data_IF_565871865765
#
_entry.id   IF_565871865765
#
_cell.length_a   1.000
_cell.length_b   1.000
_cell.length_c   1.000
_cell.angle_alpha   90.00
_cell.angle_beta   90.00
_cell.angle_gamma   90.00
#
_symmetry.space_group_name_H-M   'P 1'
#
loop_
_entity.id
_entity.type
_entity.pdbx_description
1 polymer ?
#
# COMPACT_ATOMS: atom_id res chain seq x y z
N UNK A 1 2.74 -4.84 1.74
CA UNK A 1 1.84 -5.77 1.91
C UNK A 1 2.03 -6.31 0.62
N UNK A 2 1.47 -7.46 -0.02
CA UNK A 2 1.74 -8.19 -1.50
C UNK A 2 2.49 -9.81 -1.19
N UNK A 3 3.37 -9.67 0.15
CA UNK A 3 4.23 -10.94 0.02
C UNK A 3 3.04 -11.92 0.95
N UNK A 4 2.55 -11.22 1.58
CA UNK A 4 1.65 -12.33 2.37
C UNK A 4 0.20 -11.34 2.07
N UNK A 5 -0.20 -11.91 1.01
CA UNK A 5 -1.91 -11.45 0.76
C UNK A 5 -2.62 -11.77 1.76
N UNK A 6 -2.44 -12.94 2.63
CA UNK A 6 -3.96 -13.85 2.83
C UNK A 6 -3.61 -14.05 4.57
N UNK A 7 -2.20 -13.86 5.47
CA UNK A 7 -1.79 -13.96 6.56
C UNK A 7 -1.60 -15.29 6.39
N UNK A 8 -1.14 -16.45 5.84
CA UNK A 8 -0.58 -17.58 5.95
C UNK A 8 0.53 -17.79 6.18
N UNK A 9 1.71 -16.74 6.42
CA UNK A 9 2.52 -16.73 6.98
C UNK A 9 3.03 -15.45 8.07
N UNK A 10 2.14 -15.27 8.80
CA UNK A 10 2.57 -14.19 10.12
C UNK A 10 3.15 -14.38 10.84
N UNK A 11 3.36 -15.90 11.28
CA UNK A 11 3.72 -16.30 12.52
C UNK A 11 5.37 -16.06 12.09
N UNK A 12 5.22 -16.77 10.56
CA UNK A 12 7.20 -17.23 10.24
C UNK A 12 7.51 -15.62 9.56
N UNK A 13 7.27 -14.47 9.23
CA UNK A 13 7.53 -13.87 8.80
C UNK A 13 7.90 -12.88 10.55
N UNK A 14 7.35 -13.13 11.44
CA UNK A 14 7.57 -12.41 12.62
C UNK A 14 9.05 -12.94 12.84
N UNK A 15 8.75 -14.37 12.90
CA UNK A 15 10.26 -14.73 13.11
C UNK A 15 11.40 -13.97 12.84
N UNK A 16 11.75 -13.50 11.32
CA UNK A 16 12.58 -12.94 11.01
C UNK A 16 13.02 -11.73 11.62
N UNK A 17 12.32 -10.89 12.72
CA UNK A 17 12.67 -9.91 13.37
C UNK A 17 11.99 -8.35 12.97
N UNK A 18 11.39 -8.20 12.18
CA UNK A 18 10.35 -7.11 11.41
C UNK A 18 9.89 -6.42 12.26
N UNK A 19 9.83 -4.96 12.50
CA UNK A 19 9.32 -4.69 13.60
C UNK A 19 8.17 -4.60 13.60
N UNK A 20 7.32 -4.60 12.51
CA UNK A 20 5.57 -4.80 11.83
C UNK A 20 5.76 -5.21 10.62
N UNK A 21 4.65 -6.13 10.45
CA UNK A 21 4.13 -6.38 9.45
C UNK A 21 3.21 -5.86 8.90
N UNK A 22 2.64 -5.94 7.50
CA UNK A 22 1.77 -5.53 6.77
C UNK A 22 1.21 -6.87 5.63
N UNK A 23 0.03 -7.06 6.07
CA UNK A 23 -0.73 -8.58 5.57
C UNK A 23 -1.68 -7.56 4.15
N UNK A 24 -2.01 -8.35 2.97
CA UNK A 24 -3.02 -8.22 1.96
C UNK A 24 -2.05 -7.67 0.62
N UNK A 25 -2.30 -6.62 0.36
CA UNK A 25 -4.18 -6.13 0.07
C UNK A 25 -5.00 -7.55 0.20
N UNK A 26 -6.16 -7.31 0.68
CA UNK A 26 -7.44 -8.24 0.77
C UNK A 26 -8.78 -7.28 0.49
N UNK A 27 -9.53 -7.80 -0.25
CA UNK A 27 -10.93 -7.71 -0.32
C UNK A 27 -11.83 -8.13 -0.07
N UNK A 28 -12.85 -7.76 0.19
CA UNK A 28 -14.34 -8.18 0.53
C UNK A 28 -14.56 -9.80 -0.01
N UNK A 29 -14.24 -9.69 -1.12
CA UNK A 29 -15.08 -11.69 -1.95
C UNK A 29 -13.16 -11.51 -2.48
N UNK A 30 -13.33 -12.93 -2.07
CA UNK A 30 -12.14 -13.67 -2.83
C UNK A 30 -11.54 -13.40 -4.23
N UNK A 31 -10.44 -13.36 -4.95
CA UNK A 31 -10.28 -13.14 -6.14
C UNK A 31 -8.79 -13.99 -6.61
N UNK A 32 -8.98 -13.98 -8.17
CA UNK A 32 -8.04 -15.13 -8.48
C UNK A 32 -6.62 -13.85 -9.04
N UNK A 33 -7.03 -12.74 -9.42
CA UNK A 33 -6.34 -11.71 -9.96
C UNK A 33 -6.25 -11.76 -11.38
N UNK A 34 -4.92 -11.28 -11.69
CA UNK A 34 -4.63 -10.87 -12.88
C UNK A 34 -4.24 -12.15 -13.95
N UNK A 35 -4.56 -12.89 -14.93
CA UNK A 35 -4.04 -14.32 -15.59
C UNK A 35 -2.41 -13.93 -15.58
N UNK A 36 -1.94 -15.30 -15.43
CA UNK A 36 -0.36 -15.51 -15.81
C UNK A 36 -0.07 -15.54 -17.45
N UNK A 37 1.24 -14.95 -17.19
CA UNK A 37 2.66 -14.97 -16.17
C UNK A 37 1.82 -13.13 -16.25
N UNK A 38 2.52 -13.05 -14.46
CA UNK A 38 1.76 -11.74 -14.06
C UNK A 38 3.11 -11.55 -12.65
N UNK A 39 4.17 -11.88 -12.92
CA UNK A 39 5.43 -11.44 -12.19
C UNK A 39 6.45 -11.62 -13.24
N UNK A 40 7.31 -10.61 -13.52
CA UNK A 40 8.33 -10.95 -14.46
C UNK A 40 9.62 -10.17 -13.39
N UNK A 41 10.29 -11.25 -13.37
CA UNK A 41 11.99 -10.67 -12.51
C UNK A 41 13.00 -10.21 -13.80
N UNK A 42 13.32 -9.42 -13.33
CA UNK A 42 14.62 -8.62 -13.62
C UNK A 42 16.08 -8.24 -13.16
N UNK A 43 16.64 -9.49 -13.22
CA UNK A 43 17.98 -9.58 -12.46
C UNK A 43 18.92 -8.92 -12.33
N UNK A 44 19.18 -8.25 -13.58
CA UNK A 44 20.36 -7.28 -13.77
C UNK A 44 20.03 -6.05 -12.98
N UNK A 45 18.81 -5.45 -13.15
CA UNK A 45 18.23 -4.43 -12.31
C UNK A 45 17.92 -4.47 -11.10
N UNK A 46 17.87 -5.67 -10.17
CA UNK A 46 17.18 -6.22 -9.68
C UNK A 46 16.11 -5.79 -9.01
N UNK A 47 14.99 -5.90 -10.03
CA UNK A 47 13.53 -5.37 -10.06
C UNK A 47 12.63 -6.76 -9.99
N UNK A 48 11.37 -6.04 -10.07
CA UNK A 48 10.25 -6.48 -10.64
C UNK A 48 9.32 -5.84 -11.24
N UNK A 49 8.53 -6.19 -12.29
CA UNK A 49 7.46 -5.92 -12.78
C UNK A 49 6.12 -6.88 -12.94
N UNK A 50 5.10 -6.27 -12.20
CA UNK A 50 4.43 -6.97 -11.20
C UNK A 50 2.54 -7.05 -11.79
N UNK A 51 1.79 -7.65 -12.17
CA UNK A 51 0.47 -7.45 -12.38
C UNK A 51 -0.30 -7.93 -11.60
N UNK A 52 -0.13 -8.14 -10.39
CA UNK A 52 -0.70 -9.16 -9.31
C UNK A 52 -2.69 -8.96 -9.37
N UNK A 53 -3.18 -7.73 -9.75
CA UNK A 53 -4.23 -7.46 -9.51
C UNK A 53 -4.92 -7.88 -8.25
N UNK A 54 -4.41 -7.54 -6.97
CA UNK A 54 -5.30 -8.25 -5.88
C UNK A 54 -5.53 -9.85 -5.58
N UNK A 55 -4.71 -10.50 -5.88
CA UNK A 55 -5.11 -12.23 -5.61
C UNK A 55 -5.05 -12.12 -4.11
N UNK A 56 -6.28 -12.68 -3.36
CA UNK A 56 -6.38 -13.00 -2.35
C UNK A 56 -7.74 -14.12 -2.41
N UNK A 57 -7.74 -14.40 -0.97
CA UNK A 57 -8.29 -15.46 -0.25
C UNK A 57 -10.07 -14.36 -0.06
N UNK A 58 -9.99 -12.93 0.01
CA UNK A 58 -10.97 -12.50 0.72
C UNK A 58 -11.10 -12.36 2.11
N UNK A 59 -11.34 -11.38 2.63
CA UNK A 59 -11.32 -10.49 3.94
C UNK A 59 -11.82 -11.49 5.25
N UNK A 60 -12.54 -12.21 4.64
CA UNK A 60 -12.82 -13.46 5.94
C UNK A 60 -11.95 -14.61 6.09
N UNK A 61 -11.44 -14.55 5.09
CA UNK A 61 -10.28 -15.71 5.42
C UNK A 61 -9.78 -14.98 6.15
N UNK A 62 -8.56 -13.86 5.70
CA UNK A 62 -7.78 -13.13 6.53
C UNK A 62 -7.96 -12.83 7.74
N UNK A 63 -9.14 -12.82 8.10
CA UNK A 63 -9.78 -12.34 9.64
C UNK A 63 -9.37 -13.79 9.95
N UNK A 64 -9.66 -15.23 10.12
CA UNK A 64 -9.68 -16.34 10.42
C UNK A 64 -8.03 -16.74 10.82
N UNK A 65 -7.04 -16.32 9.71
CA UNK A 65 -6.02 -16.57 9.97
C UNK A 65 -5.20 -15.21 11.16
N UNK A 66 -5.80 -13.69 11.08
CA UNK A 66 -5.29 -12.55 12.57
C UNK A 66 -5.40 -13.89 13.61
N UNK A 67 -6.59 -13.93 13.96
CA UNK A 67 -7.12 -14.73 15.16
C UNK A 67 -6.54 -16.27 15.51
N UNK A 68 -5.93 -16.42 14.85
CA UNK A 68 -4.77 -17.85 15.15
C UNK A 68 -3.67 -17.49 15.11
N UNK A 69 -3.26 -16.39 14.65
CA UNK A 69 -1.81 -15.80 14.66
C UNK A 69 -1.49 -16.07 16.43
N UNK A 70 -0.19 -16.33 16.31
CA UNK A 70 0.68 -16.65 17.87
C UNK A 70 2.16 -15.35 17.95
N UNK A 71 2.05 -14.87 16.71
CA UNK A 71 2.92 -13.43 16.35
C UNK A 71 2.42 -12.63 17.65
N UNK A 72 3.17 -11.74 18.58
CA UNK A 72 2.45 -10.96 19.47
C UNK A 72 2.66 -9.33 18.90
N UNK A 73 3.75 -9.13 17.67
CA UNK A 73 4.27 -8.28 17.17
C UNK A 73 2.57 -7.25 16.30
N UNK A 74 3.49 -6.16 15.96
CA UNK A 74 2.33 -5.35 15.29
C UNK A 74 1.99 -5.60 13.75
N UNK A 75 0.83 -5.80 13.22
CA UNK A 75 0.56 -6.60 12.42
C UNK A 75 -0.67 -5.32 11.66
N UNK A 76 -0.65 -4.58 10.95
CA UNK A 76 -1.36 -3.87 9.57
C UNK A 76 -1.81 -4.67 9.02
N UNK A 77 -3.27 -4.16 8.38
CA UNK A 77 -3.80 -4.62 6.92
C UNK A 77 -4.19 -4.11 6.42
N UNK A 78 -3.62 -4.17 4.95
CA UNK A 78 -3.94 -3.72 3.88
C UNK A 78 -5.21 -3.78 2.84
N UNK A 79 -5.75 -2.85 2.65
CA UNK A 79 -7.28 -3.36 2.55
C UNK A 79 -7.26 -2.47 1.12
N UNK A 80 -8.56 -3.08 0.23
CA UNK A 80 -8.59 -2.45 -0.98
C UNK A 80 -10.01 -2.88 -1.78
N UNK A 81 -10.36 -2.36 -2.92
CA UNK A 81 -11.89 -3.24 -3.51
C UNK A 81 -11.85 -4.20 -4.26
N UNK A 82 -12.57 -5.47 -4.85
CA UNK A 82 -12.57 -5.65 -5.80
C UNK A 82 -12.22 -5.75 -6.76
N UNK A 83 -11.70 -5.90 -7.69
CA UNK A 83 -11.44 -5.86 -9.14
C UNK A 83 -12.47 -5.20 -9.96
N UNK A 84 -14.26 -5.54 -10.08
CA UNK A 84 -15.17 -5.43 -10.67
C UNK A 84 -16.13 -4.35 -10.09
N UNK A 85 -15.53 -3.91 -8.72
CA UNK A 85 -16.15 -3.00 -7.74
C UNK A 85 -15.97 -1.57 -8.70
N UNK A 86 -16.98 -0.44 -8.76
CA UNK A 86 -17.30 0.49 -9.23
C UNK A 86 -17.49 1.12 -8.73
N UNK A 87 -17.35 2.74 -8.46
CA UNK A 87 -18.01 3.84 -8.03
C UNK A 87 -18.10 3.86 -6.80
N UNK A 88 -19.69 3.68 -6.40
CA UNK A 88 -19.84 4.04 -4.70
C UNK A 88 -19.82 2.13 -4.11
N UNK A 89 -19.99 1.54 -5.00
CA UNK A 89 -19.34 0.02 -5.00
C UNK A 89 -18.05 -0.31 -4.28
N UNK A 90 -16.74 0.19 -4.82
CA UNK A 90 -15.97 0.21 -4.52
C UNK A 90 -15.10 0.83 -3.54
N UNK A 91 -16.58 1.86 -2.68
CA UNK A 91 -16.26 2.57 -1.18
C UNK A 91 -16.94 1.74 -0.13
N UNK A 92 -17.69 0.81 -0.67
CA UNK A 92 -18.43 -0.40 0.18
C UNK A 92 -17.48 -1.14 0.52
N UNK A 93 -16.81 -1.61 -0.76
CA UNK A 93 -16.07 -2.50 -0.88
C UNK A 93 -14.77 -2.12 0.40
N UNK A 94 -14.33 -1.12 0.33
CA UNK A 94 -13.28 -0.74 1.59
C UNK A 94 -13.78 -0.47 3.24
N UNK A 95 -15.02 -0.47 2.89
CA UNK A 95 -15.83 -0.01 4.64
C UNK A 95 -16.46 -1.90 4.62
N UNK A 96 -16.90 -2.56 4.07
CA UNK A 96 -16.80 -3.54 4.08
C UNK A 96 -15.75 -4.87 5.09
N UNK A 97 -14.37 -4.67 4.12
CA UNK A 97 -13.14 -5.13 4.93
C UNK A 97 -12.67 -4.31 6.16
N UNK A 98 -12.79 -2.99 6.19
CA UNK A 98 -12.26 -1.96 7.25
C UNK A 98 -13.35 -2.69 8.69
N UNK A 99 -14.53 -2.90 8.51
CA UNK A 99 -15.56 -3.41 9.30
C UNK A 99 -14.78 -4.62 9.91
N UNK A 100 -14.25 -5.86 9.34
CA UNK A 100 -14.26 -6.74 10.01
C UNK A 100 -12.61 -7.11 9.87
N UNK A 101 -11.79 -6.06 9.56
CA UNK A 101 -10.72 -6.21 10.40
C UNK A 101 -10.18 -5.20 11.62
N UNK A 102 -10.50 -4.51 11.75
CA UNK A 102 -9.98 -3.45 12.97
C UNK A 102 -10.23 -3.99 13.91
N UNK A 103 -11.05 -4.76 14.44
CA UNK A 103 -10.64 -5.69 15.78
C UNK A 103 -9.42 -6.40 16.02
N UNK A 104 -9.23 -6.66 15.08
CA UNK A 104 -8.01 -7.44 14.55
C UNK A 104 -6.13 -7.43 14.19
N UNK A 105 -6.40 -6.01 13.53
CA UNK A 105 -5.41 -5.34 12.94
C UNK A 105 -4.91 -4.41 13.91
N UNK A 106 -3.39 -3.98 13.94
CA UNK A 106 -2.98 -3.35 14.92
C UNK A 106 -2.80 -1.77 13.99
N UNK A 107 -3.28 -1.54 13.01
CA UNK A 107 -3.33 -0.68 11.96
C UNK A 107 -3.41 -0.99 10.83
N UNK A 108 -4.50 -0.05 10.16
CA UNK A 108 -5.27 -0.44 8.48
C UNK A 108 -4.71 0.69 7.61
N UNK A 109 -4.16 -0.27 5.96
CA UNK A 109 -3.88 0.69 5.08
C UNK A 109 -4.93 0.64 4.08
N UNK A 110 -5.07 1.69 3.78
CA UNK A 110 -6.20 2.38 2.53
C UNK A 110 -5.32 2.33 1.23
N UNK A 111 -5.60 1.34 0.37
CA UNK A 111 -4.65 1.32 -0.48
C UNK A 111 -5.32 1.49 -1.98
N UNK A 112 -5.06 3.10 -2.25
CA UNK A 112 -5.93 3.17 -3.57
C UNK A 112 -4.60 3.51 -4.92
N UNK A 113 -3.56 2.96 -4.58
CA UNK A 113 -2.53 3.66 -5.61
C UNK A 113 -1.83 2.42 -6.50
N UNK A 114 -2.86 1.13 -6.32
CA UNK A 114 -2.34 -0.67 -7.71
C UNK A 114 -2.63 0.08 -8.88
N UNK A 115 -1.53 0.05 -9.66
CA UNK A 115 -1.73 0.67 -11.15
C UNK A 115 -2.29 -0.90 -11.97
N UNK A 116 -2.52 -2.17 -11.21
CA UNK A 116 -3.27 -3.11 -11.90
C UNK A 116 -4.91 -3.13 -11.29
N UNK A 117 -4.81 -2.59 -10.67
CA UNK A 117 -6.60 -2.68 -10.35
C UNK A 117 -6.88 -1.26 -11.58
N UNK A 118 -8.01 -1.70 -13.04
CA UNK A 118 -8.50 -0.74 -13.29
C UNK A 118 -9.31 0.41 -12.44
N UNK A 119 -9.03 1.84 -12.83
CA UNK A 119 -9.88 2.72 -12.15
C UNK A 119 -9.53 3.12 -10.41
N UNK A 120 -8.70 2.25 -10.24
CA UNK A 120 -8.00 2.37 -9.03
C UNK A 120 -7.55 3.89 -8.69
N UNK A 121 -6.60 4.22 -9.18
CA UNK A 121 -5.95 5.57 -9.74
C UNK A 121 -7.11 6.66 -9.97
N UNK A 122 -7.94 6.32 -10.60
CA UNK A 122 -8.65 7.15 -10.51
C UNK A 122 -9.37 8.23 -9.38
N UNK A 123 -9.27 7.33 -7.86
CA UNK A 123 -9.03 7.32 -6.85
C UNK A 123 -8.30 8.79 -6.21
N UNK A 124 -7.14 8.99 -7.09
CA UNK A 124 -6.13 9.96 -6.82
C UNK A 124 -6.79 11.18 -6.99
N UNK A 125 -7.60 11.69 -7.55
CA UNK A 125 -8.53 12.41 -6.87
C UNK A 125 -8.93 12.54 -5.95
N UNK A 126 -8.73 14.04 -5.46
CA UNK A 126 -8.99 14.68 -3.84
C UNK A 126 -10.25 14.64 -3.62
N UNK A 127 -11.29 14.43 -4.45
CA UNK A 127 -12.94 14.55 -4.32
C UNK A 127 -13.37 12.80 -3.83
N UNK A 128 -12.00 12.31 -4.89
CA UNK A 128 -12.77 10.21 -5.15
C UNK A 128 -11.94 9.91 -3.42
N UNK A 129 -10.45 10.95 -3.33
CA UNK A 129 -10.05 10.32 -1.84
C UNK A 129 -10.91 11.00 -1.07
N UNK A 130 -11.08 12.42 -0.58
CA UNK A 130 -12.10 12.87 0.23
C UNK A 130 -13.60 11.76 0.32
N UNK A 131 -13.96 11.47 -0.67
CA UNK A 131 -15.52 10.22 -0.57
C UNK A 131 -15.53 8.96 -0.62
N UNK A 132 -14.06 8.24 -0.27
CA UNK A 132 -13.66 7.30 0.05
C UNK A 132 -13.14 7.42 1.69
N UNK A 133 -12.35 8.37 2.14
CA UNK A 133 -12.04 8.46 3.25
C UNK A 133 -13.30 8.81 4.62
N UNK A 134 -13.97 9.77 4.33
CA UNK A 134 -15.07 10.08 5.13
C UNK A 134 -15.39 9.17 5.79
N UNK A 135 -16.20 8.51 5.20
CA UNK A 135 -17.23 7.01 5.56
C UNK A 135 -16.21 6.25 6.14
N UNK A 136 -15.21 5.85 6.06
CA UNK A 136 -13.67 5.06 6.96
C UNK A 136 -13.89 5.53 7.94
N UNK A 137 -13.55 6.83 8.42
CA UNK A 137 -13.42 7.96 9.47
C UNK A 137 -14.74 7.54 10.17
N UNK A 138 -16.00 8.04 9.82
CA UNK A 138 -17.29 7.65 10.13
C UNK A 138 -17.34 6.41 11.01
N UNK A 139 -17.12 5.26 10.43
CA UNK A 139 -16.97 4.09 10.66
C UNK A 139 -15.88 3.86 11.84
N UNK A 140 -15.23 4.66 11.85
CA UNK A 140 -13.67 4.26 12.59
C UNK A 140 -14.31 4.85 13.58
N UNK A 141 -14.61 5.55 13.53
CA UNK A 141 -15.41 6.55 14.85
C UNK A 141 -16.54 5.41 15.70
N UNK A 142 -17.46 5.07 15.32
CA UNK A 142 -18.62 4.09 15.24
C UNK A 142 -17.97 3.18 16.23
N UNK A 143 -16.88 2.32 15.89
CA UNK A 143 -16.64 1.18 16.27
C UNK A 143 -15.28 1.58 17.10
N UNK A 144 -15.11 2.88 17.81
CA UNK A 144 -13.98 2.62 18.81
C UNK A 144 -12.59 2.80 18.09
N UNK A 145 -12.40 2.58 16.86
CA UNK A 145 -11.18 1.90 16.35
C UNK A 145 -9.90 3.08 16.80
N UNK A 146 -9.13 2.78 17.59
CA UNK A 146 -7.91 4.23 18.05
C UNK A 146 -6.94 3.47 17.28
N UNK A 147 -6.73 2.35 16.29
CA UNK A 147 -5.50 1.84 15.26
C UNK A 147 -5.12 3.18 14.70
N UNK A 148 -3.61 3.11 14.21
CA UNK A 148 -3.43 4.15 13.20
C UNK A 148 -3.99 3.60 11.81
N UNK A 149 -4.59 4.83 11.04
CA UNK A 149 -4.73 4.15 9.67
C UNK A 149 -4.27 5.26 8.47
N UNK A 150 -3.65 4.56 7.23
CA UNK A 150 -2.52 5.35 6.90
C UNK A 150 -3.11 5.01 5.26
N UNK A 151 -2.87 5.80 4.45
CA UNK A 151 -3.39 6.27 3.27
C UNK A 151 -2.03 5.54 2.33
N UNK A 152 -1.86 4.83 1.43
CA UNK A 152 -1.21 4.74 0.61
C UNK A 152 -0.97 4.56 -1.08
N UNK A 153 -0.31 6.07 -1.15
CA UNK A 153 0.18 6.74 -2.54
C UNK A 153 0.76 5.60 -3.43
N UNK A 154 0.71 6.64 -4.87
CA UNK A 154 1.49 5.89 -5.85
C UNK A 154 2.78 6.93 -5.69
N UNK A 155 3.84 6.25 -6.37
CA UNK A 155 4.95 7.14 -6.70
C UNK A 155 4.77 7.81 -8.15
N UNK A 156 3.38 7.92 -8.66
CA UNK A 156 3.68 8.53 -10.09
C UNK A 156 2.33 9.88 -9.84
N UNK A 157 2.44 10.44 -8.47
CA UNK A 157 1.86 11.28 -8.18
C UNK A 157 2.47 12.71 -8.71
N UNK A 158 1.61 13.64 -9.66
CA UNK A 158 1.71 15.11 -9.60
C UNK A 158 2.02 16.05 -8.35
N UNK A 159 2.88 17.11 -8.31
CA UNK A 159 3.54 17.84 -7.61
C UNK A 159 1.63 18.81 -6.74
N UNK A 160 1.04 18.93 -8.00
CA UNK A 160 -0.33 19.41 -6.98
C UNK A 160 -0.87 18.07 -6.64
N UNK A 161 -1.29 16.86 -7.01
CA UNK A 161 -1.65 16.11 -6.70
C UNK A 161 -1.20 15.90 -4.79
N UNK A 162 0.22 15.84 -4.63
CA UNK A 162 0.88 15.96 -3.38
C UNK A 162 0.16 17.25 -2.51
N UNK A 163 0.09 18.04 -3.26
CA UNK A 163 -0.03 19.34 -2.14
C UNK A 163 -1.83 18.98 -2.10
N UNK A 164 -2.54 18.76 -2.53
CA UNK A 164 -3.81 18.44 -2.13
C UNK A 164 -4.05 17.31 -1.20
N UNK A 165 -3.16 16.09 -1.72
CA UNK A 165 -2.94 14.85 -0.71
C UNK A 165 -2.56 15.79 0.78
N UNK A 166 -1.80 15.92 0.83
CA UNK A 166 -0.94 16.47 1.92
C UNK A 166 -1.87 17.95 2.85
N UNK A 167 -2.56 18.37 1.90
CA UNK A 167 -3.56 19.54 2.79
C UNK A 167 -4.67 18.40 3.49
N UNK A 168 -5.09 17.93 2.71
CA UNK A 168 -6.72 16.90 3.30
C UNK A 168 -6.13 15.36 4.38
N UNK A 169 -4.65 15.28 4.31
CA UNK A 169 -4.15 14.41 5.29
C UNK A 169 -4.03 15.07 6.55
N UNK A 170 -3.80 16.33 6.23
CA UNK A 170 -3.60 17.25 8.02
C UNK A 170 -4.90 17.54 8.86
N UNK A 171 -5.93 17.44 7.26
CA UNK A 171 -7.39 17.67 7.90
C UNK A 171 -8.49 16.59 8.17
N UNK A 172 -7.76 15.67 8.19
CA UNK A 172 -8.70 14.52 8.36
C UNK A 172 -8.03 13.59 9.84
N UNK A 173 -8.61 12.41 9.91
CA UNK A 173 -8.20 11.32 11.19
C UNK A 173 -7.42 10.18 10.93
N UNK A 174 -7.08 10.54 9.33
CA UNK A 174 -5.57 9.61 9.13
C UNK A 174 -4.36 9.93 10.10
N UNK A 175 -3.51 8.63 10.00
CA UNK A 175 -2.42 8.61 10.90
C UNK A 175 -0.78 8.85 9.77
N UNK A 176 -1.18 9.38 9.03
CA UNK A 176 0.06 9.10 7.71
C UNK A 176 0.01 8.76 6.72
N UNK A 177 0.89 8.87 6.01
CA UNK A 177 0.83 8.09 4.41
C UNK A 177 2.02 6.59 4.18
N UNK A 178 1.66 5.95 3.29
CA UNK A 178 3.01 4.98 2.91
C UNK A 178 3.09 5.53 1.87
N UNK A 179 4.54 5.89 1.72
CA UNK A 179 5.19 6.40 0.30
C UNK A 179 6.50 5.67 -0.04
N UNK A 180 5.90 4.41 -1.09
CA UNK A 180 4.86 4.25 -2.35
C UNK A 180 4.17 2.94 -2.66
N UNK A 181 3.91 2.84 -3.09
CA UNK A 181 3.28 1.45 -4.38
C UNK A 181 4.60 1.42 -5.38
N UNK A 182 4.25 0.36 -6.26
CA UNK A 182 5.04 0.36 -7.80
C UNK A 182 4.73 1.64 -8.53
N UNK A 183 5.66 1.91 -9.54
CA UNK A 183 5.87 2.37 -10.52
C UNK A 183 5.13 1.88 -11.74
N UNK A 184 4.31 2.86 -12.78
CA UNK A 184 4.38 2.45 -14.33
C UNK A 184 5.22 3.02 -15.10
N UNK A 185 6.28 4.46 -14.49
CA UNK A 185 7.42 4.76 -15.18
C UNK A 185 8.86 3.88 -15.69
N UNK A 186 9.00 2.78 -16.13
CA UNK A 186 9.99 2.39 -16.65
C UNK A 186 11.45 2.81 -17.44
N UNK A 187 11.62 4.07 -17.61
CA UNK A 187 12.40 5.16 -17.92
C UNK A 187 13.83 4.31 -17.25
N UNK A 188 14.20 4.49 -16.06
CA UNK A 188 14.86 3.82 -15.59
C UNK A 188 15.78 2.30 -15.71
N UNK A 189 15.22 1.46 -16.89
CA UNK A 189 15.29 0.48 -16.99
C UNK A 189 16.33 0.32 -18.08
N UNK A 190 17.11 -0.52 -18.02
CA UNK A 190 18.33 -0.31 -19.50
C UNK A 190 16.88 -0.44 -20.49
N UNK A 191 18.09 -0.90 -21.72
CA UNK A 191 17.82 -0.55 -22.96
C UNK A 191 16.84 -1.97 -23.76
N UNK A 192 18.05 -3.40 -22.95
CA UNK A 192 18.12 -4.69 -23.41
C UNK A 192 16.62 -5.14 -22.12
N UNK A 193 16.15 -4.15 -21.41
CA UNK A 193 14.83 -5.19 -20.60
C UNK A 193 13.41 -4.44 -21.79
N UNK A 194 12.54 -5.78 -20.80
CA UNK A 194 11.85 -5.52 -21.29
C UNK A 194 10.51 -4.64 -21.13
N UNK A 195 10.80 -3.52 -21.78
CA UNK A 195 9.77 -2.07 -21.17
C UNK A 195 8.38 -2.15 -21.67
N UNK A 196 8.36 -3.12 -22.35
CA UNK A 196 6.30 -2.61 -23.02
C UNK A 196 5.84 -4.16 -22.06
N UNK A 197 6.33 -4.39 -20.90
CA UNK A 197 5.65 -5.45 -20.00
C UNK A 197 4.62 -4.94 -19.25
N UNK A 198 2.72 -4.81 -19.08
CA UNK A 198 2.41 -4.08 -18.16
C UNK A 198 2.52 -4.65 -17.09
N UNK A 199 2.16 -3.65 -15.90
CA UNK A 199 2.41 -3.81 -14.50
C UNK A 199 3.41 -2.90 -13.65
N UNK A 200 3.54 -2.57 -12.45
CA UNK A 200 3.79 -1.76 -12.00
C UNK A 200 5.21 -2.11 -11.83
N UNK A 201 6.64 -1.47 -11.96
CA UNK A 201 7.64 -1.27 -11.33
C UNK A 201 8.22 -1.36 -9.68
N UNK A 202 9.01 -2.16 -9.40
CA UNK A 202 9.60 -2.57 -8.14
C UNK A 202 10.88 -2.99 -8.32
N UNK A 203 11.59 -2.78 -7.04
CA UNK A 203 12.90 -2.84 -7.00
C UNK A 203 13.78 -1.80 -6.91
N UNK A 204 15.18 -1.80 -7.38
CA UNK A 204 16.25 -1.02 -7.17
C UNK A 204 15.75 0.12 -7.74
N UNK A 205 15.30 0.09 -9.04
CA UNK A 205 15.05 1.25 -10.15
C UNK A 205 13.78 2.08 -9.68
N UNK A 206 12.94 1.88 -8.78
CA UNK A 206 12.35 2.43 -7.51
C UNK A 206 12.76 3.44 -6.87
N UNK A 207 13.79 3.56 -6.13
CA UNK A 207 14.28 3.57 -5.16
C UNK A 207 14.42 5.25 -5.05
N UNK A 208 15.32 5.33 -6.09
CA UNK A 208 14.67 7.18 -6.74
C UNK A 208 13.89 7.83 -6.52
N UNK A 209 12.70 7.48 -7.41
CA UNK A 209 11.43 7.87 -7.28
C UNK A 209 10.49 7.92 -6.34
N UNK A 210 10.54 7.11 -5.36
CA UNK A 210 10.15 6.75 -4.34
C UNK A 210 10.51 7.56 -2.97
N UNK A 211 11.41 8.16 -3.06
CA UNK A 211 12.21 9.02 -2.38
C UNK A 211 11.74 10.24 -2.83
N UNK A 212 12.04 10.50 -4.06
CA UNK A 212 11.14 12.06 -4.72
C UNK A 212 10.33 12.33 -4.30
N UNK A 213 9.11 11.68 -4.15
CA UNK A 213 7.94 11.84 -3.88
C UNK A 213 8.02 11.76 -2.19
N UNK A 214 8.44 10.95 -1.48
CA UNK A 214 8.62 10.99 -0.03
C UNK A 214 9.13 12.83 0.53
N UNK A 215 10.15 12.89 -0.09
CA UNK A 215 10.63 13.83 0.35
C UNK A 215 9.78 15.15 -0.57
N UNK A 216 8.94 15.35 -1.34
CA UNK A 216 8.16 16.32 -1.81
C UNK A 216 7.11 16.50 -0.91
N UNK A 217 6.46 15.50 -0.44
CA UNK A 217 5.47 15.41 0.91
C UNK A 217 6.16 15.44 2.07
N UNK A 218 7.31 15.27 2.38
CA UNK A 218 7.76 15.97 3.45
C UNK A 218 8.02 17.40 3.62
N UNK A 219 8.49 17.84 2.42
CA UNK A 219 8.82 19.38 2.10
C UNK A 219 7.16 20.26 1.86
N UNK A 220 6.40 19.49 1.90
CA UNK A 220 4.27 20.02 1.74
C UNK A 220 4.13 20.14 3.91
N UNK A 221 5.02 20.16 4.07
CA UNK A 221 4.65 20.39 5.45
C UNK A 221 3.47 19.03 6.40
N UNK A 222 4.36 18.36 5.70
CA UNK A 222 3.01 16.85 6.26
C UNK A 222 3.44 16.67 8.13
N UNK A 223 2.47 17.35 8.43
CA UNK A 223 2.69 16.99 10.07
C UNK A 223 2.54 15.26 10.90
N UNK A 224 2.10 14.82 9.81
CA UNK A 224 2.07 13.32 10.29
C UNK A 224 3.22 12.13 9.38
N UNK A 225 3.14 11.44 10.91
CA UNK A 225 4.43 10.36 10.19
C UNK A 225 4.52 9.73 8.72
N UNK A 226 5.31 9.91 7.87
CA UNK A 226 5.64 8.92 6.51
C UNK A 226 5.85 7.97 6.76
N UNK A 227 5.84 6.64 6.67
CA UNK A 227 6.64 5.27 6.06
C UNK A 227 6.89 4.96 4.70
N UNK A 228 8.02 5.19 4.57
CA UNK A 228 8.89 5.03 3.57
C UNK A 228 8.95 3.85 2.57
N UNK A 229 8.30 3.65 1.69
CA UNK A 229 8.58 1.73 0.94
C UNK A 229 8.88 2.50 -0.37
N UNK A 230 9.70 1.35 -1.30
CA UNK A 230 10.28 1.19 -2.38
C UNK A 230 11.75 1.28 -2.85
N UNK A 231 11.93 0.33 -3.30
CA UNK A 231 13.96 0.09 -3.57
C UNK A 231 14.61 0.03 -2.59
N UNK A 232 14.23 -0.43 -1.44
CA UNK A 232 15.12 -0.54 -0.42
C UNK A 232 15.78 -1.94 -0.48
N UNK A 233 17.04 -1.81 -0.80
CA UNK A 233 18.09 -3.09 -1.08
C UNK A 233 19.44 -3.17 0.01
N UNK A 234 19.46 -2.21 0.56
CA UNK A 234 20.45 -1.90 1.78
C UNK A 234 20.23 -1.45 2.82
N UNK A 235 21.54 -1.30 4.03
CA UNK A 235 21.77 -0.06 5.15
C UNK A 235 21.45 1.17 3.99
N UNK A 236 22.12 1.71 3.73
CA UNK A 236 22.31 3.11 3.10
C UNK A 236 20.97 3.70 2.22
N UNK A 237 20.34 2.64 1.53
CA UNK A 237 18.55 2.61 1.38
C UNK A 237 17.69 3.63 1.99
N UNK A 238 17.68 2.60 2.97
CA UNK A 238 17.32 2.77 4.49
C UNK A 238 17.19 3.93 4.89
N UNK A 239 18.65 4.61 4.77
CA UNK A 239 19.06 5.51 5.46
C UNK A 239 18.47 7.17 5.12
N UNK A 240 18.83 6.83 3.86
CA UNK A 240 18.45 8.11 2.50
C UNK A 240 16.68 7.63 2.92
N UNK A 241 15.56 7.01 3.11
CA UNK A 241 14.40 7.35 3.58
C UNK A 241 14.20 7.73 4.36
N UNK A 242 14.90 7.25 5.49
CA UNK A 242 14.90 8.36 6.97
C UNK A 242 15.19 9.71 6.57
N UNK A 243 16.14 10.18 6.22
CA UNK A 243 17.05 11.28 5.76
C UNK A 243 16.06 12.10 5.16
N UNK A 244 15.02 11.88 4.03
CA UNK A 244 14.16 12.23 3.42
C UNK A 244 12.99 12.52 3.75
N UNK A 245 12.85 11.88 5.50
CA UNK A 245 11.30 12.34 6.14
C UNK A 245 10.65 10.94 6.06
N UNK A 246 11.16 9.68 6.10
CA UNK A 246 10.12 9.01 6.68
C UNK A 246 10.57 8.00 8.01
N UNK A 247 9.24 8.21 8.51
CA UNK A 247 9.76 7.71 10.28
C UNK A 247 9.61 6.42 9.84
N UNK A 248 9.48 5.70 9.31
CA UNK A 248 9.25 4.30 9.46
C UNK A 248 9.78 3.52 7.71
N UNK A 249 10.27 2.68 7.46
CA UNK A 249 10.78 1.86 6.19
C UNK A 249 10.19 0.60 6.25
N UNK A 250 9.40 0.23 4.98
CA UNK A 250 8.86 -0.93 5.03
C UNK A 250 9.43 -1.18 3.59
N UNK A 251 9.74 -2.75 4.03
CA UNK A 251 10.30 -3.25 2.54
C UNK A 251 9.56 -4.41 2.12
N UNK A 252 9.66 -4.75 0.93
CA UNK A 252 8.56 -6.31 0.18
C UNK A 252 9.31 -7.30 0.13
N UNK A 253 11.03 -7.11 -0.18
CA UNK A 253 11.71 -8.68 -0.41
C UNK A 253 12.81 -8.03 -0.48
#
# INVERSE_FOLDING_TARGET
>A
AGLDKNGDFIDCLGALGFGFLEIGTTTPLAQKGNDKPRVFRLFKEKAIINRLGFNNKGVDYLVERLKRKKYKGIVGVNIGANKESKEEKRIEDYLECFKKVNEYADYITINISSPNTPGLRDLHDIHNIKALIKPIEEEARLRDFSGPMFLKISPDETEESIEDITKFINQSSLSGLIISNTTINKESLSEDSDKNLDGGLSGAPLMKKSTEILHAVNNKNLELPIIGVGGVMCKADFEEKINSGASLVQIYT
#
